data_IF_881106790329
#
_entry.id   IF_881106790329
#
_cell.length_a   1.000
_cell.length_b   1.000
_cell.length_c   1.000
_cell.angle_alpha   90.00
_cell.angle_beta   90.00
_cell.angle_gamma   90.00
#
_symmetry.space_group_name_H-M   'P 1'
#
loop_
_entity.id
_entity.type
_entity.pdbx_description
1 polymer ?
#
# COMPACT_ATOMS: atom_id res chain seq x y z
N UNK A 1 24.46 37.63 4.60
CA UNK A 1 23.50 36.25 3.26
C UNK A 1 22.53 37.63 3.13
N UNK A 2 21.75 37.87 1.82
CA UNK A 2 20.83 37.98 1.91
C UNK A 2 19.81 36.35 1.38
N UNK A 3 18.76 36.48 2.43
CA UNK A 3 18.00 35.13 2.23
C UNK A 3 16.71 35.76 1.06
N UNK A 4 16.27 35.35 -0.18
CA UNK A 4 15.31 35.56 -0.33
C UNK A 4 13.75 35.68 0.41
N UNK A 5 13.31 36.29 0.24
CA UNK A 5 11.69 36.42 0.78
C UNK A 5 11.15 34.73 0.88
N UNK A 6 10.69 34.41 1.82
CA UNK A 6 9.96 33.25 1.78
C UNK A 6 9.00 32.90 0.74
N UNK A 7 7.84 34.31 0.52
CA UNK A 7 7.23 34.34 -0.88
C UNK A 7 7.12 33.86 -1.86
N UNK A 8 9.19 34.41 -2.32
CA UNK A 8 9.51 34.24 -3.37
C UNK A 8 9.55 33.07 -3.87
N UNK A 9 10.43 32.30 -2.52
CA UNK A 9 10.67 31.03 -2.60
C UNK A 9 9.29 29.93 -2.78
N UNK A 10 8.47 30.30 -2.09
CA UNK A 10 6.97 29.43 -2.18
C UNK A 10 6.49 29.45 -3.27
N UNK A 11 6.25 30.83 -4.25
CA UNK A 11 6.69 30.99 -5.49
C UNK A 11 6.61 29.79 -6.78
N UNK A 12 8.37 29.86 -6.24
CA UNK A 12 9.38 28.89 -7.36
C UNK A 12 8.70 27.61 -7.22
N UNK A 13 8.86 26.91 -6.22
CA UNK A 13 7.97 25.93 -5.90
C UNK A 13 6.86 25.69 -6.37
N UNK A 14 5.97 26.37 -6.28
CA UNK A 14 4.59 26.21 -7.26
C UNK A 14 4.59 26.30 -8.27
N UNK A 15 5.56 26.92 -9.27
CA UNK A 15 5.59 27.03 -10.68
C UNK A 15 6.14 26.20 -10.72
N UNK A 16 7.46 25.08 -10.61
CA UNK A 16 7.92 24.40 -10.87
C UNK A 16 7.36 23.22 -11.61
N UNK A 17 7.74 22.93 -13.27
CA UNK A 17 7.03 22.20 -14.13
C UNK A 17 7.32 20.77 -13.47
N UNK A 18 8.23 20.38 -12.90
CA UNK A 18 8.72 18.98 -13.03
C UNK A 18 8.14 18.91 -11.59
N UNK A 19 8.36 17.41 -10.90
CA UNK A 19 8.27 17.04 -9.72
C UNK A 19 9.65 16.50 -9.50
N UNK A 20 10.59 16.41 -10.06
CA UNK A 20 11.96 15.83 -9.53
C UNK A 20 12.53 17.28 -9.90
N UNK A 21 12.60 18.44 -10.05
CA UNK A 21 12.42 20.25 -9.57
C UNK A 21 12.11 20.54 -8.71
N UNK A 22 11.10 20.08 -7.95
CA UNK A 22 10.53 20.13 -6.43
C UNK A 22 11.46 19.39 -5.57
N UNK A 23 12.22 17.88 -5.88
CA UNK A 23 12.28 17.15 -5.02
C UNK A 23 14.16 17.65 -5.10
N UNK A 24 14.43 18.33 -6.59
CA UNK A 24 15.78 18.84 -6.58
C UNK A 24 16.08 19.83 -5.38
N UNK A 25 15.13 21.27 -5.51
CA UNK A 25 15.23 22.17 -5.04
C UNK A 25 14.79 21.85 -3.03
N UNK A 26 13.92 21.21 -3.29
CA UNK A 26 13.60 20.73 -1.68
C UNK A 26 15.05 19.96 -0.76
N UNK A 27 15.75 18.89 -1.33
CA UNK A 27 17.09 18.96 -0.95
C UNK A 27 18.19 19.72 -1.06
N UNK A 28 17.97 21.16 -1.44
CA UNK A 28 19.28 21.96 -1.40
C UNK A 28 19.62 22.47 0.15
N UNK A 29 18.34 23.09 0.91
CA UNK A 29 18.91 23.31 1.85
C UNK A 29 17.58 23.13 3.14
N UNK A 30 17.88 22.93 4.69
CA UNK A 30 16.40 23.27 5.41
C UNK A 30 15.90 23.54 5.02
N UNK A 31 15.94 24.98 4.71
CA UNK A 31 15.06 26.21 4.59
C UNK A 31 13.30 25.71 3.73
N UNK A 32 14.69 25.03 2.32
CA UNK A 32 13.34 24.82 1.41
C UNK A 32 13.16 23.64 1.65
N UNK A 33 13.50 22.74 2.33
CA UNK A 33 12.65 21.28 2.54
C UNK A 33 11.70 21.86 3.57
N UNK A 34 11.56 22.70 4.63
CA UNK A 34 10.85 23.30 5.36
C UNK A 34 9.67 24.15 4.39
N UNK A 35 9.82 24.94 3.79
CA UNK A 35 9.00 25.33 2.87
C UNK A 35 8.33 24.38 1.56
N UNK A 36 8.50 23.67 1.52
CA UNK A 36 8.34 22.75 0.20
C UNK A 36 7.02 21.53 0.97
N UNK A 37 7.26 21.62 2.51
CA UNK A 37 6.78 20.52 3.40
C UNK A 37 5.16 21.17 3.78
N UNK A 38 4.88 22.93 3.55
CA UNK A 38 3.98 23.45 3.64
C UNK A 38 2.67 23.21 2.67
N UNK A 39 1.14 22.39 3.22
CA UNK A 39 0.25 22.20 2.61
C UNK A 39 0.11 23.16 1.42
N UNK A 40 -0.09 24.33 1.43
CA UNK A 40 -0.48 25.09 0.54
C UNK A 40 0.21 24.86 -0.15
N UNK A 41 1.44 25.14 -0.08
CA UNK A 41 2.82 25.30 -1.30
C UNK A 41 2.50 23.37 -2.26
N UNK A 42 2.47 22.88 -1.17
CA UNK A 42 2.27 20.84 -1.69
C UNK A 42 1.29 21.22 -2.89
N UNK A 43 -0.28 21.54 -2.04
CA UNK A 43 -1.22 21.65 -2.55
C UNK A 43 -1.37 22.30 -3.80
N UNK A 44 -0.87 23.89 -4.12
CA UNK A 44 -0.87 24.64 -4.64
C UNK A 44 0.17 23.60 -6.35
N UNK A 45 0.76 22.81 -5.80
CA UNK A 45 1.97 22.22 -6.69
C UNK A 45 1.15 20.60 -7.58
N UNK A 46 0.26 20.00 -6.51
CA UNK A 46 -0.07 19.61 -6.92
C UNK A 46 -1.34 19.55 -8.23
N UNK A 47 -1.97 20.48 -7.83
CA UNK A 47 -3.38 21.30 -8.53
C UNK A 47 -2.62 21.88 -9.72
N UNK A 48 -1.83 22.23 -10.15
CA UNK A 48 -1.30 22.51 -11.14
C UNK A 48 -0.44 21.26 -12.09
N UNK A 49 0.45 20.94 -11.45
CA UNK A 49 0.94 19.36 -11.81
C UNK A 49 -0.12 18.41 -12.56
N UNK A 50 -1.09 18.02 -11.85
CA UNK A 50 -2.27 17.18 -11.80
C UNK A 50 -2.90 17.28 -12.96
N UNK A 51 -3.37 19.17 -13.32
CA UNK A 51 -4.29 19.33 -14.25
C UNK A 51 -4.12 18.69 -15.52
N UNK A 52 -3.43 18.37 -15.85
CA UNK A 52 -3.47 17.29 -17.60
C UNK A 52 -4.26 15.84 -17.66
N UNK A 53 -3.28 15.55 -16.28
CA UNK A 53 -3.97 14.11 -16.12
C UNK A 53 -5.14 14.04 -15.62
N UNK A 54 -6.05 15.32 -15.12
CA UNK A 54 -7.96 15.09 -14.97
C UNK A 54 -8.16 15.19 -16.26
N UNK A 55 -7.54 16.33 -17.10
CA UNK A 55 -8.30 15.96 -18.43
C UNK A 55 -7.90 14.99 -19.24
N UNK A 56 -7.22 14.34 -19.04
CA UNK A 56 -6.93 12.77 -19.51
C UNK A 56 -7.69 11.80 -19.05
N UNK A 57 -7.65 12.05 -18.17
CA UNK A 57 -8.79 10.82 -17.39
C UNK A 57 -10.39 11.28 -17.87
N UNK A 58 -10.60 12.60 -17.79
CA UNK A 58 -11.84 13.08 -18.16
C UNK A 58 -11.83 12.59 -19.92
N UNK A 59 -11.32 12.62 -21.05
CA UNK A 59 -11.13 12.27 -22.01
C UNK A 59 -11.10 10.84 -22.27
N UNK A 60 -10.57 9.91 -21.58
CA UNK A 60 -10.68 8.35 -21.54
C UNK A 60 -11.82 7.39 -21.35
N UNK A 61 -11.86 7.85 -19.67
CA UNK A 61 -13.23 7.64 -18.83
C UNK A 61 -14.73 8.21 -19.26
N UNK A 62 -14.70 9.37 -19.53
CA UNK A 62 -15.55 10.72 -19.47
C UNK A 62 -16.51 10.79 -18.12
N UNK A 63 -15.29 10.20 -16.98
CA UNK A 63 -15.77 11.22 -15.67
C UNK A 63 -15.40 12.32 -15.74
N UNK A 64 -16.28 13.49 -15.38
CA UNK A 64 -16.37 14.73 -15.19
C UNK A 64 -16.17 15.09 -14.02
N UNK A 65 -15.08 15.37 -13.18
CA UNK A 65 -14.94 16.32 -11.94
C UNK A 65 -15.08 17.38 -12.28
N UNK A 66 -16.23 18.23 -11.03
CA UNK A 66 -16.08 19.41 -10.78
C UNK A 66 -14.56 19.68 -10.30
N UNK A 67 -14.44 21.17 -10.52
CA UNK A 67 -13.11 21.77 -9.67
C UNK A 67 -13.02 21.38 -8.23
N UNK A 68 -14.27 21.40 -7.53
CA UNK A 68 -14.21 20.75 -6.01
C UNK A 68 -13.49 19.38 -5.85
N UNK A 69 -14.00 19.27 -6.73
CA UNK A 69 -14.09 17.18 -6.66
C UNK A 69 -12.32 16.99 -6.78
N UNK A 70 -11.58 17.78 -8.03
CA UNK A 70 -10.47 18.08 -8.28
C UNK A 70 -9.22 18.20 -6.97
N UNK A 71 -9.74 19.56 -6.63
CA UNK A 71 -9.20 20.37 -5.48
C UNK A 71 -9.32 19.48 -4.01
N UNK A 72 -9.89 18.46 -3.83
CA UNK A 72 -10.67 17.92 -3.06
C UNK A 72 -9.70 16.19 -2.95
N UNK A 73 -9.20 16.21 -4.41
CA UNK A 73 -8.27 14.72 -4.34
C UNK A 73 -6.80 15.34 -4.51
N UNK A 74 -6.48 16.63 -4.65
CA UNK A 74 -5.16 17.21 -4.26
C UNK A 74 -4.67 17.29 -3.37
N UNK A 75 -6.26 17.71 -2.61
CA UNK A 75 -5.91 17.96 -0.72
C UNK A 75 -5.52 16.24 -0.12
N UNK A 76 -6.05 15.43 -0.53
CA UNK A 76 -6.14 13.81 -0.20
C UNK A 76 -4.45 13.82 -0.70
N UNK A 77 -3.62 14.25 -1.56
CA UNK A 77 -2.69 13.79 -1.59
C UNK A 77 -1.80 14.22 -0.79
N UNK A 78 -2.31 15.85 -1.09
CA UNK A 78 -0.99 16.36 0.06
C UNK A 78 -1.39 16.27 1.33
N UNK A 79 -2.65 15.76 1.76
CA UNK A 79 -2.27 15.28 3.56
C UNK A 79 -1.58 13.95 3.77
N UNK A 80 -1.47 13.16 2.79
CA UNK A 80 -0.68 11.74 2.65
C UNK A 80 0.70 11.68 2.74
N UNK A 81 1.16 12.92 2.72
CA UNK A 81 2.48 13.49 2.51
C UNK A 81 3.36 12.63 1.62
N UNK A 82 2.51 12.08 0.57
CA UNK A 82 3.30 11.21 -0.59
C UNK A 82 4.75 12.04 -1.07
N UNK A 83 5.67 11.30 -1.82
CA UNK A 83 6.56 12.65 -3.10
C UNK A 83 5.39 13.20 -4.27
N UNK A 84 5.54 14.17 -4.86
CA UNK A 84 5.47 14.38 -5.95
C UNK A 84 6.72 13.46 -7.36
N UNK A 85 6.10 12.26 -7.33
CA UNK A 85 7.10 11.61 -7.77
C UNK A 85 6.75 11.56 -9.88
N UNK A 86 5.26 11.57 -9.98
CA UNK A 86 4.37 11.32 -11.40
C UNK A 86 3.58 12.53 -11.59
N UNK A 87 3.72 12.49 -13.18
CA UNK A 87 2.62 13.31 -13.72
C UNK A 87 1.07 12.88 -13.70
N UNK A 88 1.13 11.94 -13.79
CA UNK A 88 -0.48 10.80 -13.66
C UNK A 88 -1.04 11.02 -12.26
N UNK A 89 -2.17 11.52 -11.97
CA UNK A 89 -2.85 11.15 -10.82
C UNK A 89 -2.87 9.28 -10.29
N UNK A 90 -3.40 8.97 -11.62
CA UNK A 90 -3.46 7.42 -11.20
C UNK A 90 -2.06 6.64 -10.82
N UNK A 91 -1.53 7.16 -10.96
CA UNK A 91 0.21 6.86 -10.25
C UNK A 91 0.90 7.66 -8.97
N UNK A 92 0.83 8.31 -8.77
CA UNK A 92 0.72 9.42 -7.84
C UNK A 92 -0.36 8.81 -6.42
N UNK A 93 -1.50 8.47 -6.60
CA UNK A 93 -2.35 7.67 -5.22
C UNK A 93 -1.42 6.35 -5.13
N UNK A 94 -1.08 5.60 -6.01
CA UNK A 94 -0.74 4.12 -5.96
C UNK A 94 0.64 4.42 -4.16
N UNK A 95 1.07 5.85 -4.19
CA UNK A 95 1.91 5.91 -3.15
C UNK A 95 1.15 6.27 -2.03
N UNK A 96 -0.04 6.23 -1.70
CA UNK A 96 -0.78 6.59 -0.63
C UNK A 96 -0.83 5.43 0.50
N UNK A 97 -0.61 5.57 1.52
CA UNK A 97 -0.57 4.64 2.40
C UNK A 97 -2.33 3.97 2.57
N UNK A 98 -2.37 2.74 2.62
CA UNK A 98 -3.98 2.33 2.75
C UNK A 98 -4.62 2.96 4.04
N UNK A 99 -3.86 3.05 5.36
CA UNK A 99 -4.18 3.80 6.60
C UNK A 99 -4.26 5.26 6.23
N UNK A 100 -4.14 5.81 5.41
CA UNK A 100 -4.74 7.05 5.16
C UNK A 100 -5.93 7.30 4.82
N UNK A 101 -6.32 6.16 4.44
CA UNK A 101 -7.91 6.69 3.84
C UNK A 101 -8.80 6.45 5.52
N UNK A 102 -8.23 5.91 6.08
CA UNK A 102 -8.86 5.83 7.80
C UNK A 102 -9.08 7.49 8.57
N UNK A 103 -7.66 8.65 8.07
CA UNK A 103 -7.56 9.08 8.69
C UNK A 103 -7.70 10.36 8.40
N UNK A 104 -7.73 10.31 6.85
CA UNK A 104 -9.12 11.44 5.86
C UNK A 104 -10.11 11.77 6.33
N UNK A 105 -10.54 12.86 6.53
CA UNK A 105 -12.14 13.61 6.18
C UNK A 105 -12.00 14.02 4.87
N UNK A 106 -12.71 13.02 4.08
CA UNK A 106 -13.19 13.29 3.00
C UNK A 106 -14.09 14.21 2.86
N UNK A 107 -14.04 15.54 2.11
CA UNK A 107 -15.02 16.91 2.29
C UNK A 107 -16.49 16.68 1.60
N UNK A 108 -16.84 15.33 0.53
CA UNK A 108 -17.81 14.67 -0.05
C UNK A 108 -17.41 13.14 -0.74
N UNK A 109 -18.82 12.71 -0.54
CA UNK A 109 -18.55 11.79 -1.07
C UNK A 109 -18.63 11.06 -2.69
N UNK A 110 -18.56 12.44 -3.64
CA UNK A 110 -18.19 12.53 -4.98
C UNK A 110 -16.12 12.78 -4.60
N UNK A 111 -15.91 13.20 -4.00
CA UNK A 111 -14.46 13.07 -3.36
C UNK A 111 -13.82 11.67 -3.50
N UNK A 112 -14.46 11.07 -2.27
CA UNK A 112 -14.25 9.72 -2.08
C UNK A 112 -13.95 8.40 -2.89
N UNK A 113 -15.52 9.12 -3.49
CA UNK A 113 -15.58 7.97 -4.94
C UNK A 113 -14.67 8.25 -5.99
N UNK A 114 -14.13 9.49 -6.48
CA UNK A 114 -13.69 10.05 -7.43
C UNK A 114 -11.77 9.10 -6.94
N UNK A 115 -11.74 9.27 -5.81
CA UNK A 115 -10.45 8.69 -5.25
C UNK A 115 -10.60 7.50 -5.24
N UNK A 116 -11.68 6.38 -4.94
CA UNK A 116 -11.48 4.80 -4.95
C UNK A 116 -11.45 4.37 -6.31
N UNK A 117 -12.04 5.53 -7.10
CA UNK A 117 -11.93 5.04 -9.05
C UNK A 117 -10.78 4.90 -9.35
N UNK A 118 -9.71 6.15 -9.10
CA UNK A 118 -8.39 6.13 -10.04
C UNK A 118 -7.72 4.81 -9.28
N UNK A 119 -7.93 3.71 -8.96
CA UNK A 119 -7.07 2.57 -8.71
C UNK A 119 -8.29 1.72 -9.90
N UNK A 120 -9.34 1.46 -9.97
CA UNK A 120 -9.97 0.62 -10.93
C UNK A 120 -9.89 0.66 -12.57
N UNK A 121 -8.72 1.66 -13.04
CA UNK A 121 -8.35 1.36 -14.21
C UNK A 121 -7.55 0.59 -14.78
N UNK A 122 -6.79 0.02 -13.80
CA UNK A 122 -6.28 -1.32 -14.01
C UNK A 122 -6.53 -2.53 -13.30
N UNK A 123 -7.76 -2.62 -12.84
CA UNK A 123 -8.15 -3.56 -12.45
C UNK A 123 -8.83 -4.77 -13.39
N UNK A 124 -8.60 -6.02 -12.77
CA UNK A 124 -8.69 -7.28 -13.81
C UNK A 124 -10.13 -7.75 -13.35
N UNK A 125 -10.88 -8.08 -14.45
CA UNK A 125 -12.21 -9.12 -14.17
C UNK A 125 -11.35 -10.51 -13.45
N UNK A 126 -12.33 -10.57 -12.64
CA UNK A 126 -11.69 -12.14 -11.69
C UNK A 126 -12.73 -13.26 -12.32
N UNK A 127 -11.78 -14.13 -13.36
CA UNK A 127 -12.23 -15.34 -13.81
C UNK A 127 -12.51 -16.83 -13.03
N UNK A 128 -11.47 -15.91 -11.41
CA UNK A 128 -11.69 -17.11 -10.64
C UNK A 128 -10.62 -16.46 -9.40
N UNK A 129 -11.18 -15.85 -8.42
CA UNK A 129 -10.93 -14.93 -7.59
C UNK A 129 -10.57 -15.55 -6.11
N UNK A 130 -9.60 -16.19 -5.92
CA UNK A 130 -8.84 -16.97 -4.64
C UNK A 130 -10.11 -16.06 -3.71
N UNK A 131 -10.47 -16.48 -2.91
CA UNK A 131 -11.84 -15.71 -1.90
C UNK A 131 -11.15 -14.82 -1.29
N UNK A 132 -11.63 -13.26 -0.99
CA UNK A 132 -11.17 -12.74 0.47
C UNK A 132 -11.22 -13.50 1.66
N UNK A 133 -9.98 -13.93 1.96
CA UNK A 133 -10.02 -15.08 3.09
C UNK A 133 -9.95 -13.83 4.34
N UNK A 134 -11.54 -13.46 4.71
CA UNK A 134 -11.84 -13.39 5.95
C UNK A 134 -12.09 -14.43 6.28
N UNK A 135 -11.70 -14.62 7.57
CA UNK A 135 -11.85 -16.48 8.11
C UNK A 135 -12.52 -17.17 8.16
N UNK A 136 -12.16 -18.64 7.56
CA UNK A 136 -12.51 -20.06 7.78
C UNK A 136 -11.43 -20.91 7.17
N UNK A 137 -10.96 -21.49 8.77
CA UNK A 137 -10.15 -22.41 8.62
C UNK A 137 -10.42 -23.50 7.85
N UNK A 138 -11.43 -23.58 7.23
CA UNK A 138 -12.29 -24.36 6.17
C UNK A 138 -12.18 -23.92 4.76
N UNK A 139 -12.10 -24.86 4.20
CA UNK A 139 -12.14 -24.42 1.96
C UNK A 139 -13.36 -23.34 1.74
N UNK A 140 -13.80 -22.63 2.27
CA UNK A 140 -15.17 -21.80 2.32
C UNK A 140 -14.97 -20.64 1.68
N UNK A 141 -15.19 -19.97 0.82
CA UNK A 141 -15.00 -18.69 0.20
C UNK A 141 -15.92 -17.64 1.39
N UNK A 142 -14.85 -17.17 1.92
CA UNK A 142 -15.95 -15.53 2.41
C UNK A 142 -16.45 -14.71 1.94
N UNK A 143 -14.95 -14.02 0.98
CA UNK A 143 -15.92 -13.17 -0.20
C UNK A 143 -15.36 -13.31 -1.49
N UNK A 144 -16.05 -12.88 -2.15
CA UNK A 144 -16.23 -12.67 -4.09
C UNK A 144 -16.42 -11.58 -4.44
N UNK A 145 -15.15 -10.82 -4.92
CA UNK A 145 -14.99 -9.72 -5.46
C UNK A 145 -15.23 -10.11 -7.31
N UNK A 146 -15.58 -8.75 -7.70
CA UNK A 146 -15.95 -9.02 -9.47
C UNK A 146 -14.65 -8.47 -9.99
N UNK A 147 -14.01 -7.31 -9.66
CA UNK A 147 -12.22 -7.29 -10.11
C UNK A 147 -11.28 -7.30 -8.86
N UNK A 148 -10.14 -7.31 -9.20
CA UNK A 148 -8.67 -6.76 -8.39
C UNK A 148 -8.07 -6.17 -9.12
N UNK A 149 -7.27 -5.21 -8.63
CA UNK A 149 -5.76 -4.74 -8.61
C UNK A 149 -5.05 -5.08 -7.82
N UNK A 150 -3.89 -5.77 -8.33
CA UNK A 150 -2.89 -5.62 -7.49
C UNK A 150 -1.67 -4.52 -8.22
N UNK A 151 -1.13 -4.27 -7.35
CA UNK A 151 -0.19 -3.11 -6.90
C UNK A 151 1.14 -3.61 -6.41
N UNK A 152 2.36 -3.75 -7.03
CA UNK A 152 3.70 -4.60 -6.89
C UNK A 152 4.16 -3.20 -5.56
N UNK A 153 5.26 -4.11 -5.43
CA UNK A 153 6.30 -2.94 -4.38
C UNK A 153 7.20 -2.46 -5.10
N UNK A 154 7.20 -1.25 -4.85
CA UNK A 154 8.37 0.16 -5.18
C UNK A 154 8.94 0.77 -4.00
N UNK A 155 9.98 1.42 -5.14
CA UNK A 155 10.75 2.39 -3.99
C UNK A 155 10.00 2.98 -2.65
N UNK A 156 8.98 3.34 -3.60
CA UNK A 156 7.86 4.66 -2.73
C UNK A 156 6.43 4.08 -2.75
N UNK A 157 6.23 2.40 -2.72
CA UNK A 157 4.75 1.84 -2.60
C UNK A 157 5.31 0.56 -2.04
N UNK A 158 4.03 0.53 -1.26
CA UNK A 158 3.94 -0.84 -0.71
C UNK A 158 3.30 -1.58 -1.64
N UNK A 159 3.58 -3.31 -1.19
CA UNK A 159 2.48 -3.78 -2.25
C UNK A 159 1.24 -3.80 -2.09
N UNK A 160 0.14 -4.01 -2.95
CA UNK A 160 -1.25 -3.86 -2.09
C UNK A 160 -2.04 -4.24 -3.14
N UNK A 161 -3.27 -5.10 -2.71
CA UNK A 161 -4.32 -5.65 -3.28
C UNK A 161 -5.12 -4.90 -3.31
N UNK A 162 -6.45 -4.39 -4.33
CA UNK A 162 -7.56 -3.71 -4.07
C UNK A 162 -8.45 -4.22 -4.82
N UNK A 163 -9.55 -4.88 -3.96
CA UNK A 163 -10.71 -5.57 -4.72
C UNK A 163 -12.32 -4.65 -4.78
N UNK A 164 -13.44 -5.09 -5.80
CA UNK A 164 -13.88 -4.02 -5.95
C UNK A 164 -15.18 -5.14 -6.25
N UNK A 165 -16.09 -4.40 -6.19
CA UNK A 165 -17.90 -5.11 -6.23
C UNK A 165 -17.73 -5.99 -5.68
N UNK A 166 -17.43 -6.16 -3.87
CA UNK A 166 -17.21 -7.13 -3.23
C UNK A 166 -18.47 -8.08 -2.54
N UNK A 167 -18.78 -9.34 -2.83
CA UNK A 167 -19.85 -9.72 -2.01
C UNK A 167 -19.76 -10.69 -0.64
N UNK A 168 -19.67 -10.71 0.57
CA UNK A 168 -19.79 -11.48 1.66
C UNK A 168 -20.61 -13.00 1.88
N UNK A 169 -19.67 -13.89 1.20
CA UNK A 169 -20.72 -14.88 1.42
C UNK A 169 -20.82 -15.71 2.50
N UNK A 170 -20.09 -15.55 3.85
CA UNK A 170 -20.41 -15.93 5.37
C UNK A 170 -20.35 -14.23 5.95
N UNK A 171 -21.06 -14.65 7.32
CA UNK A 171 -20.81 -13.25 7.98
C UNK A 171 -19.59 -13.14 8.59
N UNK A 172 -19.10 -11.90 8.71
CA UNK A 172 -17.72 -11.18 9.39
C UNK A 172 -17.91 -10.75 10.36
N UNK A 173 -17.58 -10.74 11.85
CA UNK A 173 -17.28 -9.79 12.41
C UNK A 173 -18.86 -9.05 12.51
N UNK A 174 -18.91 -7.90 12.46
CA UNK A 174 -20.45 -7.12 12.24
C UNK A 174 -20.65 -6.88 11.23
N UNK A 175 -20.46 -7.84 10.12
CA UNK A 175 -21.00 -7.64 8.66
C UNK A 175 -21.49 -8.96 8.45
N UNK A 176 -23.23 -9.07 8.03
CA UNK A 176 -23.92 -9.89 7.99
C UNK A 176 -23.70 -11.07 6.13
N UNK A 177 -24.31 -12.04 6.25
CA UNK A 177 -23.70 -12.30 5.21
C UNK A 177 -24.36 -12.34 3.58
N UNK A 178 -23.93 -11.98 2.52
CA UNK A 178 -24.30 -11.24 1.47
C UNK A 178 -24.44 -9.83 1.39
N UNK A 179 -23.26 -8.92 2.17
CA UNK A 179 -22.99 -7.64 2.30
C UNK A 179 -22.36 -7.63 1.21
N UNK A 180 -22.57 -6.23 0.67
CA UNK A 180 -21.34 -5.85 -0.48
C UNK A 180 -20.39 -4.54 -0.18
N UNK A 181 -19.61 -5.03 -0.68
CA UNK A 181 -18.51 -3.57 0.08
C UNK A 181 -18.05 -3.02 -1.74
N UNK A 182 -18.01 -2.30 -1.67
CA UNK A 182 -17.78 -1.00 -3.08
C UNK A 182 -16.68 -1.30 -3.54
N UNK A 183 -15.59 -1.55 -2.32
CA UNK A 183 -13.77 -1.45 -2.75
C UNK A 183 -13.31 -1.83 -1.33
N UNK A 184 -12.40 -2.91 -0.84
CA UNK A 184 -11.74 -3.34 -0.08
C UNK A 184 -9.98 -3.25 -0.58
N UNK A 185 -9.70 -2.38 0.26
CA UNK A 185 -8.06 -1.80 0.09
C UNK A 185 -7.40 -3.03 1.06
N UNK A 186 -6.70 -3.98 0.48
CA UNK A 186 -6.36 -5.13 1.70
C UNK A 186 -4.65 -4.45 1.59
N UNK A 187 -3.66 -4.60 2.50
CA UNK A 187 -2.42 -4.25 3.00
C UNK A 187 -2.01 -5.09 3.86
N UNK A 188 -0.82 -5.65 4.18
CA UNK A 188 -0.58 -6.52 4.92
C UNK A 188 -0.87 -5.66 6.69
N UNK A 189 -0.65 -4.85 6.70
CA UNK A 189 -0.74 -4.86 8.41
C UNK A 189 -1.88 -4.10 8.52
N UNK A 190 -2.83 -3.54 7.18
CA UNK A 190 -4.20 -3.29 7.66
C UNK A 190 -5.22 -3.30 6.55
N UNK A 191 -6.09 -3.41 6.51
CA UNK A 191 -7.71 -3.39 5.61
C UNK A 191 -8.64 -2.22 5.90
N UNK A 192 -8.81 -2.03 4.58
CA UNK A 192 -9.88 -0.58 4.96
C UNK A 192 -10.86 -1.27 3.18
N UNK A 193 -12.56 -1.11 3.91
CA UNK A 193 -13.45 -1.83 3.38
C UNK A 193 -14.07 -0.21 3.13
N UNK A 194 -14.73 0.17 1.63
CA UNK A 194 -16.00 1.13 1.59
C UNK A 194 -17.13 0.13 1.22
N UNK A 195 -18.09 0.70 1.92
CA UNK A 195 -19.81 0.08 1.86
C UNK A 195 -20.32 0.81 0.39
N UNK A 196 -21.11 0.55 0.19
CA UNK A 196 -22.08 1.22 -1.25
C UNK A 196 -22.33 2.12 -1.12
N UNK A 197 -22.67 3.26 0.01
CA UNK A 197 -23.04 3.90 0.81
C UNK A 197 -21.55 5.25 1.13
N UNK A 198 -20.37 4.39 1.12
CA UNK A 198 -19.03 4.75 1.06
C UNK A 198 -18.82 5.15 2.71
N UNK A 199 -19.27 4.42 3.70
CA UNK A 199 -18.61 4.57 4.49
C UNK A 199 -17.81 3.75 4.69
N UNK A 200 -16.57 4.38 6.00
CA UNK A 200 -15.24 3.67 5.80
C UNK A 200 -15.29 2.70 7.05
N UNK A 201 -14.74 1.34 6.49
CA UNK A 201 -14.50 0.09 7.78
C UNK A 201 -12.98 -0.28 7.52
N UNK A 202 -12.78 -0.08 9.18
CA UNK A 202 -11.09 -0.78 9.12
C UNK A 202 -10.76 -1.80 9.91
N UNK A 203 -10.36 -2.63 9.64
CA UNK A 203 -9.90 -3.87 10.18
C UNK A 203 -8.10 -4.29 10.25
N UNK A 204 -8.31 -5.26 10.88
CA UNK A 204 -6.55 -5.63 11.11
C UNK A 204 -6.33 -6.99 10.61
N UNK A 205 -5.71 -7.34 9.51
CA UNK A 205 -5.43 -8.72 9.60
C UNK A 205 -4.72 -9.71 9.94
N UNK A 206 -5.25 -10.88 11.38
CA UNK A 206 -4.94 -11.79 11.46
C UNK A 206 -4.29 -12.66 10.28
N UNK A 207 -3.17 -13.63 11.15
CA UNK A 207 -2.59 -14.87 10.53
C UNK A 207 -2.65 -16.24 11.59
N UNK A 208 -2.74 -17.33 10.99
CA UNK A 208 -2.42 -18.28 11.11
C UNK A 208 -1.83 -19.59 11.02
N UNK A 209 -0.33 -20.07 11.36
CA UNK A 209 -0.11 -21.73 11.11
C UNK A 209 -0.06 -21.92 12.16
N UNK A 210 -0.32 -23.41 12.31
CA UNK A 210 0.19 -24.59 13.25
C UNK A 210 -1.62 -23.94 14.20
N UNK A 211 -0.65 -23.93 15.20
CA UNK A 211 -1.93 -23.12 16.48
C UNK A 211 -1.63 -21.57 17.32
N UNK A 212 -0.82 -21.23 16.30
CA UNK A 212 -0.10 -19.81 16.41
C UNK A 212 -0.95 -18.36 15.86
N UNK A 213 -1.70 -17.49 16.50
CA UNK A 213 -2.65 -16.80 15.74
C UNK A 213 -1.74 -15.31 16.06
N UNK A 214 -1.76 -14.68 15.08
CA UNK A 214 -1.14 -13.09 15.36
C UNK A 214 -1.34 -12.20 14.46
N UNK A 215 -1.30 -11.14 14.91
CA UNK A 215 -1.40 -9.74 13.82
C UNK A 215 -0.25 -9.49 13.10
N UNK A 216 0.27 -8.62 12.17
CA UNK A 216 1.33 -8.58 11.41
C UNK A 216 2.05 -7.50 12.33
N UNK A 217 1.73 -7.29 13.80
CA UNK A 217 2.90 -6.94 14.69
C UNK A 217 3.59 -7.84 15.21
N UNK A 218 3.36 -9.13 14.96
CA UNK A 218 3.93 -10.45 15.27
C UNK A 218 5.06 -10.23 16.89
N UNK A 219 4.23 -9.64 17.80
CA UNK A 219 4.30 -9.26 18.88
C UNK A 219 4.02 -10.67 19.66
N UNK A 220 3.06 -11.57 19.34
CA UNK A 220 2.65 -12.79 19.71
C UNK A 220 3.73 -13.86 19.14
N UNK A 221 4.68 -13.36 18.28
CA UNK A 221 4.99 -15.05 17.77
C UNK A 221 6.82 -14.41 18.13
N UNK A 222 7.05 -13.52 18.12
CA UNK A 222 8.54 -13.16 18.40
C UNK A 222 9.09 -11.17 18.97
N UNK A 223 9.76 -10.96 20.02
CA UNK A 223 10.06 -10.14 19.92
C UNK A 223 11.49 -10.10 19.45
N UNK A 224 11.85 -8.32 18.55
CA UNK A 224 12.85 -8.20 18.10
C UNK A 224 13.26 -6.91 18.65
N UNK A 225 14.56 -6.16 18.93
CA UNK A 225 15.32 -5.18 18.67
C UNK A 225 15.02 -4.13 17.46
N UNK A 226 15.01 -4.84 16.15
CA UNK A 226 14.76 -3.37 15.56
C UNK A 226 14.03 -4.32 14.01
N UNK A 227 13.49 -3.47 13.71
CA UNK A 227 12.19 -3.84 12.26
C UNK A 227 12.42 -3.00 11.20
N UNK A 228 12.94 -3.66 9.85
CA UNK A 228 13.05 -2.88 8.66
C UNK A 228 11.89 -3.39 7.85
N UNK A 229 11.27 -2.18 7.20
CA UNK A 229 10.53 -2.42 6.28
C UNK A 229 11.13 -2.25 4.75
N UNK A 230 11.42 -3.09 4.37
CA UNK A 230 11.71 -3.30 3.38
C UNK A 230 10.84 -3.52 1.85
N UNK A 231 9.45 -3.76 1.48
CA UNK A 231 8.73 -4.07 0.54
C UNK A 231 9.85 -3.99 -0.85
N UNK A 232 10.34 -4.89 -0.84
CA UNK A 232 11.34 -5.12 -2.05
C UNK A 232 11.20 -6.88 -2.86
N UNK A 233 10.59 -6.58 -4.34
CA UNK A 233 10.70 -7.64 -4.69
C UNK A 233 11.71 -8.94 -4.14
N UNK A 234 11.43 -10.08 -3.99
CA UNK A 234 12.40 -11.09 -4.01
C UNK A 234 12.90 -11.93 -5.25
N UNK A 235 11.98 -12.13 -6.02
CA UNK A 235 12.37 -12.35 -7.96
C UNK A 235 13.16 -10.93 -8.46
N UNK A 236 13.78 -10.65 -8.82
CA UNK A 236 14.46 -9.54 -10.57
C UNK A 236 13.32 -9.40 -10.94
N UNK A 237 12.35 -8.93 -10.68
CA UNK A 237 11.73 -8.59 -12.26
C UNK A 237 12.47 -7.47 -13.33
N UNK A 238 12.17 -8.01 -14.79
CA UNK A 238 12.47 -7.67 -15.97
C UNK A 238 11.84 -6.38 -15.97
N UNK A 239 11.25 -5.37 -15.12
CA UNK A 239 10.89 -4.11 -15.46
C UNK A 239 11.70 -2.97 -15.25
N UNK A 240 11.58 -2.50 -15.80
CA UNK A 240 12.43 -0.93 -15.32
C UNK A 240 11.16 -0.33 -15.17
N UNK A 241 10.73 0.27 -13.98
CA UNK A 241 10.36 1.24 -13.28
C UNK A 241 11.34 2.62 -14.24
N UNK A 242 10.26 3.07 -14.95
CA UNK A 242 10.86 4.68 -15.78
C UNK A 242 11.85 5.10 -14.54
N UNK A 243 13.28 5.07 -14.76
CA UNK A 243 14.07 5.98 -14.10
C UNK A 243 14.63 7.30 -14.92
N UNK A 244 14.69 8.04 -14.32
CA UNK A 244 14.92 9.85 -15.11
C UNK A 244 13.72 10.66 -15.46
N UNK A 245 14.05 10.72 -17.04
CA UNK A 245 13.03 11.13 -18.09
C UNK A 245 11.95 10.63 -18.13
N UNK A 246 11.94 9.31 -18.27
CA UNK A 246 10.77 8.21 -18.76
C UNK A 246 9.86 8.46 -17.71
N UNK A 247 10.07 8.80 -16.52
CA UNK A 247 9.18 8.51 -15.44
C UNK A 247 7.85 9.97 -15.37
N UNK A 248 8.79 10.82 -15.97
CA UNK A 248 7.74 12.39 -16.35
C UNK A 248 6.38 12.30 -17.14
N UNK A 249 6.67 11.80 -18.23
CA UNK A 249 5.72 11.21 -19.18
C UNK A 249 5.06 9.76 -18.87
N UNK A 250 5.62 9.08 -18.17
CA UNK A 250 4.55 7.84 -18.03
C UNK A 250 3.24 8.03 -17.53
N UNK A 251 2.51 7.57 -18.18
CA UNK A 251 1.00 7.34 -17.60
C UNK A 251 0.88 5.90 -17.52
N UNK A 252 -0.63 5.91 -16.30
CA UNK A 252 -0.95 4.28 -16.19
C UNK A 252 -1.01 3.71 -17.36
N UNK A 253 -1.46 3.67 -18.62
CA UNK A 253 -1.51 2.95 -19.93
C UNK A 253 -0.09 2.62 -20.33
N UNK A 254 0.70 3.73 -20.42
CA UNK A 254 2.38 2.82 -19.81
C UNK A 254 2.85 1.67 -19.44
N UNK A 255 2.50 0.96 -18.27
CA UNK A 255 2.32 0.78 -17.20
C UNK A 255 1.75 -0.78 -17.77
N UNK A 256 2.59 -1.96 -17.49
CA UNK A 256 2.25 -3.34 -17.99
C UNK A 256 1.20 -3.49 -16.64
N UNK A 257 0.07 -4.37 -17.25
CA UNK A 257 -0.97 -4.88 -16.04
C UNK A 257 -0.21 -5.82 -15.42
N UNK A 258 -0.77 -6.22 -14.26
CA UNK A 258 -0.08 -7.24 -13.01
C UNK A 258 -1.05 -7.53 -12.79
N UNK A 259 -0.95 -9.18 -13.48
CA UNK A 259 -2.08 -10.34 -13.39
C UNK A 259 -2.20 -10.88 -11.99
N UNK A 260 -0.94 -10.98 -11.70
CA UNK A 260 -0.53 -11.68 -10.26
C UNK A 260 0.27 -10.65 -9.49
N UNK A 261 0.31 -10.93 -8.33
CA UNK A 261 1.16 -10.55 -7.40
C UNK A 261 2.48 -11.60 -7.47
N UNK A 262 3.63 -10.35 -7.58
CA UNK A 262 4.80 -10.93 -7.27
C UNK A 262 5.43 -10.83 -5.53
N UNK A 263 5.95 -12.01 -4.89
CA UNK A 263 6.53 -11.71 -3.89
C UNK A 263 7.72 -11.46 -3.79
N UNK A 264 6.92 -10.73 -2.32
CA UNK A 264 8.43 -9.17 -1.61
C UNK A 264 8.60 -9.74 -0.58
N UNK A 265 9.75 -9.87 -0.49
CA UNK A 265 10.32 -9.08 1.31
C UNK A 265 9.87 -8.09 1.63
N UNK A 266 8.93 -8.36 2.06
CA UNK A 266 7.87 -7.33 3.06
C UNK A 266 8.82 -5.97 4.60
N UNK A 267 9.32 -7.53 5.16
CA UNK A 267 9.89 -6.78 6.40
C UNK A 267 11.16 -7.53 7.10
N UNK A 268 12.32 -7.07 7.45
CA UNK A 268 13.36 -8.06 8.17
C UNK A 268 13.47 -7.49 9.47
N UNK A 269 13.45 -8.37 10.65
CA UNK A 269 13.27 -8.37 12.16
C UNK A 269 14.78 -9.03 12.49
N UNK A 270 15.27 -8.05 13.39
CA UNK A 270 16.97 -8.12 14.00
C UNK A 270 17.00 -8.88 15.42
N UNK A 271 17.85 -9.58 16.30
CA UNK A 271 17.87 -9.20 16.90
C UNK A 271 16.71 -10.35 17.80
N UNK A 272 16.28 -11.39 17.02
CA UNK A 272 14.71 -11.45 17.73
C UNK A 272 15.05 -13.06 18.64
N UNK A 273 14.07 -12.93 19.56
CA UNK A 273 13.47 -13.72 20.28
C UNK A 273 12.16 -14.71 20.22
N UNK A 274 12.50 -16.26 19.76
CA UNK A 274 10.92 -16.79 19.41
C UNK A 274 10.00 -16.73 20.74
N UNK A 275 8.53 -16.05 21.00
CA UNK A 275 8.18 -16.74 22.40
C UNK A 275 7.49 -17.37 22.42
N UNK A 276 7.08 -18.65 21.42
CA UNK A 276 6.26 -20.32 21.19
C UNK A 276 7.51 -21.20 20.77
N UNK A 277 6.90 -22.39 21.09
CA UNK A 277 7.72 -23.04 20.60
C UNK A 277 6.97 -23.43 19.28
N UNK A 278 7.63 -23.65 18.06
CA UNK A 278 7.60 -23.98 16.64
C UNK A 278 7.48 -25.14 16.02
N UNK A 279 6.75 -26.22 15.62
CA UNK A 279 7.31 -27.48 15.29
C UNK A 279 7.93 -27.42 13.65
N UNK A 280 7.60 -26.16 13.18
CA UNK A 280 8.34 -26.37 11.84
C UNK A 280 10.12 -26.05 11.95
N UNK A 281 10.95 -26.93 11.73
CA UNK A 281 12.51 -26.80 12.62
C UNK A 281 12.61 -26.88 13.86
N UNK A 282 11.67 -27.25 14.49
CA UNK A 282 12.22 -27.48 15.94
C UNK A 282 12.36 -26.43 16.67
N UNK A 283 12.12 -25.21 16.35
CA UNK A 283 12.70 -23.79 17.46
C UNK A 283 12.01 -23.95 18.55
N UNK A 284 12.76 -23.49 19.35
CA UNK A 284 12.28 -23.32 20.65
C UNK A 284 11.74 -21.72 21.43
N UNK A 285 10.65 -21.92 22.37
CA UNK A 285 10.57 -20.59 23.26
C UNK A 285 11.91 -19.92 23.14
N UNK A 286 11.97 -19.08 23.53
CA UNK A 286 13.42 -17.81 23.81
C UNK A 286 14.15 -18.28 23.17
N UNK A 287 14.40 -19.40 22.10
CA UNK A 287 15.60 -19.25 20.97
C UNK A 287 16.17 -18.08 20.39
N UNK A 288 16.85 -17.98 20.28
CA UNK A 288 17.71 -16.63 19.70
C UNK A 288 17.82 -16.78 17.99
N UNK A 289 17.41 -15.69 17.56
CA UNK A 289 17.62 -15.45 16.04
C UNK A 289 18.49 -13.95 15.53
N UNK A 290 19.39 -14.11 14.79
CA UNK A 290 20.19 -13.01 14.55
C UNK A 290 19.12 -12.04 13.31
N UNK A 291 18.12 -12.73 12.57
CA UNK A 291 17.01 -12.30 11.28
C UNK A 291 15.95 -13.14 11.29
N UNK A 292 15.15 -12.60 11.29
CA UNK A 292 13.62 -12.94 10.55
C UNK A 292 13.35 -12.77 9.37
N UNK A 293 13.34 -12.75 8.07
CA UNK A 293 12.74 -12.58 6.90
C UNK A 293 11.24 -12.90 6.89
N UNK A 294 10.43 -11.80 6.68
CA UNK A 294 9.10 -11.93 6.41
C UNK A 294 8.65 -11.30 4.79
N UNK A 295 7.93 -12.57 4.09
CA UNK A 295 7.94 -12.54 2.51
C UNK A 295 6.90 -13.24 2.20
N UNK A 296 6.29 -12.58 1.36
CA UNK A 296 5.28 -13.27 0.51
C UNK A 296 5.78 -14.73 -0.34
N UNK A 297 4.87 -15.73 0.27
CA UNK A 297 5.51 -16.99 -0.85
C UNK A 297 4.62 -17.25 -2.02
N UNK A 298 5.72 -17.99 -2.80
CA UNK A 298 5.50 -18.10 -4.46
C UNK A 298 3.94 -18.70 -4.95
N UNK A 299 4.14 -19.16 -3.91
CA UNK A 299 2.81 -20.86 -4.50
C UNK A 299 1.39 -20.42 -3.92
N UNK A 300 1.46 -19.50 -2.74
CA UNK A 300 0.32 -19.56 -2.35
C UNK A 300 0.32 -17.92 -1.97
N UNK A 301 -1.24 -17.91 -1.52
CA UNK A 301 -0.95 -16.23 -0.89
C UNK A 301 -0.60 -16.17 1.33
N UNK A 302 -0.35 -17.24 1.18
CA UNK A 302 0.49 -17.23 2.82
C UNK A 302 1.87 -15.98 2.58
N UNK A 303 1.85 -16.05 3.68
CA UNK A 303 3.26 -14.82 4.12
C UNK A 303 4.34 -15.97 5.17
N UNK A 304 5.58 -16.20 4.76
CA UNK A 304 6.93 -16.78 4.84
C UNK A 304 7.14 -16.01 5.77
N UNK A 305 7.64 -16.31 6.97
CA UNK A 305 8.52 -15.87 8.24
C UNK A 305 9.83 -17.04 8.57
N UNK A 306 10.95 -16.84 7.86
CA UNK A 306 11.82 -17.36 7.84
C UNK A 306 13.00 -17.24 9.08
N UNK A 307 13.20 -18.13 10.05
CA UNK A 307 14.39 -17.75 11.31
C UNK A 307 15.73 -18.17 10.47
N UNK A 308 16.63 -17.39 11.07
CA UNK A 308 18.07 -17.43 10.94
C UNK A 308 18.55 -16.65 11.54
N UNK A 309 20.07 -17.77 11.24
CA UNK A 309 21.21 -16.87 12.45
C UNK A 309 22.49 -17.03 11.35
N UNK A 310 23.04 -16.06 12.22
CA UNK A 310 24.74 -15.56 11.31
C UNK A 310 25.72 -16.41 11.80
N UNK A 311 26.54 -17.70 10.96
CA UNK A 311 27.10 -18.71 11.42
C UNK A 311 28.23 -18.31 10.76
N UNK A 312 29.74 -17.73 11.06
CA UNK A 312 30.74 -17.50 10.42
C UNK A 312 30.55 -16.00 9.30
N UNK A 313 30.07 -15.41 9.92
CA UNK A 313 29.34 -14.64 8.26
C UNK A 313 28.47 -14.77 7.60
N UNK A 314 27.84 -16.10 7.68
CA UNK A 314 27.16 -16.13 6.57
C UNK A 314 25.25 -16.36 7.35
N UNK A 315 24.29 -16.57 6.61
CA UNK A 315 22.90 -16.29 7.37
C UNK A 315 22.39 -17.79 6.67
N UNK A 316 22.28 -18.49 7.69
CA UNK A 316 21.90 -19.62 7.74
C UNK A 316 20.01 -19.89 8.16
N UNK A 317 19.25 -20.78 7.11
CA UNK A 317 17.91 -20.64 7.32
C UNK A 317 18.13 -22.11 8.58
N UNK A 318 17.17 -21.32 9.82
CA UNK A 318 16.78 -22.80 10.87
C UNK A 318 15.57 -23.55 10.73
N UNK A 319 14.41 -22.48 10.55
CA UNK A 319 13.54 -23.06 10.55
C UNK A 319 12.13 -21.97 9.87
N UNK A 320 10.99 -22.47 9.57
CA UNK A 320 10.03 -21.14 8.99
C UNK A 320 8.60 -21.02 9.51
N UNK A 321 8.06 -20.32 9.01
CA UNK A 321 5.90 -20.27 9.34
C UNK A 321 5.85 -19.96 8.44
N UNK A 322 4.66 -20.37 7.98
CA UNK A 322 4.05 -20.21 6.34
C UNK A 322 2.46 -19.58 6.87
N UNK A 323 2.40 -17.87 7.63
CA UNK A 323 1.51 -17.74 8.13
C UNK A 323 0.11 -17.19 6.85
N UNK A 324 -0.21 -18.44 6.92
CA UNK A 324 -1.85 -18.17 5.98
C UNK A 324 -2.99 -16.55 6.84
N UNK A 325 -3.59 -16.24 5.90
CA UNK A 325 -4.74 -14.84 6.55
C UNK A 325 -5.71 -16.04 6.77
N UNK A 326 -5.66 -15.37 8.20
CA UNK A 326 -7.16 -16.24 9.18
C UNK A 326 -8.43 -15.28 9.40
N UNK A 327 -7.98 -14.04 10.17
CA UNK A 327 -8.81 -13.61 10.43
C UNK A 327 -9.04 -11.79 9.69
N UNK A 328 -9.73 -11.26 10.39
CA UNK A 328 -10.25 -9.23 10.67
C UNK A 328 -10.50 -9.34 11.58
N UNK A 329 -10.10 -8.61 12.50
CA UNK A 329 -10.18 -7.47 13.38
C UNK A 329 -10.87 -6.24 12.85
N UNK A 330 -11.99 -5.82 12.76
CA UNK A 330 -12.74 -5.10 12.39
C UNK A 330 -12.99 -4.10 13.67
N UNK A 331 -12.51 -2.74 13.59
CA UNK A 331 -13.07 -1.83 14.62
C UNK A 331 -14.42 -1.21 14.40
#
# INVERSE_FOLDING_TARGET
>A
MYTLPNEIISKVFTDLPHPQDYLNLQLTCKSFNAIANFASIRRTFFEKLLTKSRDHIFATTKEKWSEETFKGICAFLESSKIRPAYTDIRLVIQQVPTSHFCNFQFPSNDVKRAILNLFKAQALPTQSAKPLTIPTLDNDVLAQAEYVFYQEATQHMAPRRIFYDVTLKKESGKFARDQHFYAIFHHIDCLVAFDDDLNMHAGIPEYKDEDIISSTAWENLLTAESIEINNMPTVEGSRRIPVGEDAFTCTLEDLPKIEKPKPCLLRTFSNCHVLHDIAKGGLKKGQFFDYVFMYEHEDDDSICMEFCTKDDGAVTPRGYLLMTENNIKWQ
#
